data_IF_767075700434
#
_entry.id   IF_767075700434
#
_cell.length_a   1.000
_cell.length_b   1.000
_cell.length_c   1.000
_cell.angle_alpha   90.00
_cell.angle_beta   90.00
_cell.angle_gamma   90.00
#
_symmetry.space_group_name_H-M   'P 1'
#
loop_
_entity.id
_entity.type
_entity.pdbx_description
1 polymer ?
#
# COMPACT_ATOMS: atom_id res chain seq x y z
N UNK A 1 -4.21 -2.85 -1.14
CA UNK A 1 -4.77 -2.69 -2.46
C UNK A 1 -3.84 -3.77 -3.12
N UNK A 2 -2.71 -3.93 -2.66
CA UNK A 2 -1.77 -4.53 -3.73
C UNK A 2 -1.83 -6.21 -3.27
N UNK A 3 -2.27 -6.86 -2.22
CA UNK A 3 -2.70 -7.81 -2.34
C UNK A 3 -3.27 -9.22 -3.24
N UNK A 4 -3.53 -10.19 -3.14
CA UNK A 4 -4.60 -11.09 -3.48
C UNK A 4 -6.02 -10.80 -3.13
N UNK A 5 -6.90 -10.98 -4.67
CA UNK A 5 -8.43 -10.51 -4.25
C UNK A 5 -8.76 -9.62 -4.68
N UNK A 6 -10.26 -9.39 -4.62
CA UNK A 6 -11.04 -8.26 -5.19
C UNK A 6 -11.21 -7.51 -3.44
N UNK A 7 -10.26 -6.26 -3.46
CA UNK A 7 -10.32 -4.78 -1.99
C UNK A 7 -11.77 -4.91 -2.13
N UNK A 8 -12.20 -4.38 -0.81
CA UNK A 8 -13.75 -3.59 -0.58
C UNK A 8 -12.91 -2.45 0.83
N UNK A 9 -13.62 -1.30 0.31
CA UNK A 9 -13.26 -0.13 1.12
C UNK A 9 -14.77 0.13 1.82
N UNK A 10 -14.63 0.19 3.23
CA UNK A 10 -15.99 0.73 4.13
C UNK A 10 -16.63 1.82 4.03
N UNK A 11 -17.12 2.29 3.75
CA UNK A 11 -17.90 3.84 3.37
C UNK A 11 -17.08 4.71 4.75
N UNK A 12 -16.35 5.60 4.57
CA UNK A 12 -15.71 6.92 5.18
C UNK A 12 -13.98 6.43 5.74
N UNK A 13 -13.98 5.06 5.62
CA UNK A 13 -12.28 5.01 5.82
C UNK A 13 -11.50 5.40 5.00
N UNK A 14 -11.99 5.49 3.71
CA UNK A 14 -11.29 6.76 2.48
C UNK A 14 -11.29 8.05 2.62
N UNK A 15 -12.51 8.86 3.40
CA UNK A 15 -12.48 10.02 4.10
C UNK A 15 -12.20 10.28 5.89
N UNK A 16 -11.16 9.55 6.12
CA UNK A 16 -10.92 9.17 7.63
C UNK A 16 -11.64 9.08 9.15
N UNK A 17 -12.29 8.69 8.63
CA UNK A 17 -13.80 8.54 9.55
C UNK A 17 -13.29 7.62 10.46
N UNK A 18 -13.45 7.59 11.61
CA UNK A 18 -13.43 7.22 12.41
C UNK A 18 -14.63 6.51 13.55
N UNK A 19 -14.59 5.57 14.71
CA UNK A 19 -15.67 5.12 15.38
C UNK A 19 -15.38 3.94 15.71
N UNK A 20 -16.18 3.92 17.28
CA UNK A 20 -15.89 2.84 17.77
C UNK A 20 -16.62 1.54 17.43
N UNK A 21 -17.26 0.52 18.86
CA UNK A 21 -17.99 -0.48 18.35
C UNK A 21 -19.64 -0.07 17.55
N UNK A 22 -20.20 -0.55 17.21
CA UNK A 22 -21.72 -0.82 16.79
C UNK A 22 -22.71 0.34 17.91
N UNK A 23 -23.28 0.96 17.46
CA UNK A 23 -23.41 1.83 16.47
C UNK A 23 -22.53 2.76 15.76
N UNK A 24 -21.52 3.35 16.52
CA UNK A 24 -20.36 3.88 16.23
C UNK A 24 -19.84 4.40 14.97
N UNK A 25 -19.34 2.54 14.76
CA UNK A 25 -18.98 2.88 13.37
C UNK A 25 -19.91 2.81 11.80
N UNK A 26 -21.02 3.62 12.24
CA UNK A 26 -21.95 3.40 11.25
C UNK A 26 -22.26 4.78 10.97
N UNK A 27 -21.57 5.76 11.45
CA UNK A 27 -21.68 7.42 11.91
C UNK A 27 -21.88 7.85 10.17
N UNK A 28 -23.20 9.07 9.74
CA UNK A 28 -23.43 9.47 8.62
C UNK A 28 -21.70 10.12 8.05
N UNK A 29 -21.62 9.57 6.57
CA UNK A 29 -20.85 10.16 6.01
C UNK A 29 -19.97 11.17 5.43
N UNK A 30 -19.17 11.82 5.90
CA UNK A 30 -18.49 12.85 5.73
C UNK A 30 -18.14 13.79 4.27
N UNK A 31 -18.46 14.69 3.95
CA UNK A 31 -18.96 15.25 2.70
C UNK A 31 -17.29 16.44 2.35
N UNK A 32 -16.77 16.55 1.63
CA UNK A 32 -15.68 17.76 1.38
C UNK A 32 -16.25 18.73 0.90
N UNK A 33 -17.27 19.27 0.86
CA UNK A 33 -18.06 20.37 1.13
C UNK A 33 -19.04 20.91 2.54
N UNK A 34 -18.88 20.38 3.62
CA UNK A 34 -19.66 20.73 4.46
C UNK A 34 -18.44 20.96 5.76
N UNK A 35 -19.05 21.68 6.75
CA UNK A 35 -18.47 21.57 7.38
C UNK A 35 -19.30 21.11 8.98
N UNK A 36 -18.49 20.37 10.04
CA UNK A 36 -19.03 19.37 10.54
C UNK A 36 -18.55 20.24 12.20
N UNK A 37 -19.80 20.26 13.59
CA UNK A 37 -19.40 20.55 14.29
C UNK A 37 -18.14 18.90 15.21
N UNK A 38 -17.55 20.00 16.31
CA UNK A 38 -16.78 18.88 16.67
C UNK A 38 -17.41 17.66 17.49
N UNK A 39 -17.10 16.59 17.88
CA UNK A 39 -17.55 15.38 18.22
C UNK A 39 -17.10 15.88 19.94
N UNK A 40 -18.18 16.08 20.36
CA UNK A 40 -18.15 16.18 21.72
C UNK A 40 -18.72 14.69 22.82
N UNK A 41 -19.55 14.39 22.52
CA UNK A 41 -20.16 12.89 22.85
C UNK A 41 -19.63 11.62 22.67
N UNK A 42 -19.45 11.11 23.98
CA UNK A 42 -19.37 9.94 23.82
C UNK A 42 -20.66 8.62 23.80
N UNK A 43 -20.07 7.43 23.56
CA UNK A 43 -21.34 6.45 23.10
C UNK A 43 -22.42 6.22 24.75
N UNK A 44 -21.97 6.68 25.69
CA UNK A 44 -22.90 6.70 26.96
C UNK A 44 -23.35 7.87 27.15
N UNK A 45 -23.38 9.02 25.92
CA UNK A 45 -24.19 10.25 26.33
C UNK A 45 -23.20 11.24 26.87
N UNK A 46 -21.97 10.91 27.61
CA UNK A 46 -20.90 12.05 28.50
C UNK A 46 -20.17 12.63 27.68
N UNK A 47 -19.67 13.67 28.36
CA UNK A 47 -18.83 14.63 27.43
C UNK A 47 -17.40 13.96 27.42
N UNK A 48 -17.19 14.28 26.35
CA UNK A 48 -15.42 14.70 26.01
C UNK A 48 -14.88 15.77 26.69
N UNK A 49 -13.47 15.31 27.65
CA UNK A 49 -12.71 16.16 27.60
C UNK A 49 -12.39 17.21 26.89
N UNK A 50 -12.15 17.08 25.77
CA UNK A 50 -11.52 18.02 23.93
C UNK A 50 -12.25 17.13 23.29
N UNK A 51 -12.76 18.33 22.49
CA UNK A 51 -13.35 17.99 21.23
C UNK A 51 -13.00 17.42 20.71
N UNK A 52 -13.05 16.65 19.41
CA UNK A 52 -12.75 15.56 18.35
C UNK A 52 -12.79 16.50 17.18
N UNK A 53 -11.69 16.87 16.58
CA UNK A 53 -12.35 17.39 14.86
C UNK A 53 -12.97 16.50 14.18
N UNK A 54 -13.83 16.81 13.36
CA UNK A 54 -14.77 16.24 12.43
C UNK A 54 -14.25 16.69 11.23
N UNK A 55 -13.47 16.20 10.11
CA UNK A 55 -13.60 16.66 8.67
C UNK A 55 -12.92 15.66 7.63
N UNK A 56 -13.46 15.91 6.51
CA UNK A 56 -13.22 15.28 5.71
C UNK A 56 -11.53 15.41 5.27
N UNK A 57 -10.64 13.92 5.39
CA UNK A 57 -9.40 13.61 4.71
C UNK A 57 -8.96 13.89 3.93
N UNK A 58 -8.71 14.77 3.44
CA UNK A 58 -8.65 15.05 1.59
C UNK A 58 -6.83 14.03 0.95
N UNK A 59 -6.15 14.06 1.85
CA UNK A 59 -4.76 13.73 1.76
C UNK A 59 -4.98 12.21 1.91
N UNK A 60 -5.94 11.38 2.65
CA UNK A 60 -6.24 10.10 2.72
C UNK A 60 -7.06 10.01 1.66
N UNK A 61 -8.09 10.86 1.13
CA UNK A 61 -9.01 10.33 0.12
C UNK A 61 -7.88 9.93 -1.33
N UNK A 62 -6.70 11.05 -1.28
CA UNK A 62 -5.87 11.03 -2.57
C UNK A 62 -5.32 9.89 -2.74
N UNK A 63 -4.76 9.28 -1.58
CA UNK A 63 -3.90 8.28 -1.33
C UNK A 63 -4.84 6.89 -1.74
N UNK A 64 -6.03 6.40 -1.42
CA UNK A 64 -6.87 6.13 -1.96
C UNK A 64 -7.35 5.92 -3.52
N UNK A 65 -7.37 6.98 -3.99
CA UNK A 65 -7.70 7.13 -5.02
C UNK A 65 -6.26 6.88 -6.21
N UNK A 66 -5.11 6.96 -5.83
CA UNK A 66 -4.17 6.98 -6.45
C UNK A 66 -3.33 5.13 -6.20
N UNK A 67 -3.82 4.76 -4.74
CA UNK A 67 -3.80 3.12 -5.18
C UNK A 67 -4.92 2.32 -5.90
N UNK A 68 -5.78 2.78 -6.26
CA UNK A 68 -6.75 2.31 -6.87
C UNK A 68 -6.42 2.71 -8.49
N UNK A 69 -6.27 3.95 -8.98
CA UNK A 69 -5.52 3.80 -10.33
C UNK A 69 -4.58 2.89 -10.80
N UNK A 70 -3.54 2.84 -9.79
CA UNK A 70 -2.45 1.97 -9.42
C UNK A 70 -2.82 0.23 -9.93
N UNK A 71 -3.59 0.07 -9.11
CA UNK A 71 -4.13 -0.94 -9.03
C UNK A 71 -4.48 -1.44 -10.39
N UNK A 72 -6.21 -0.56 -11.04
CA UNK A 72 -6.05 -0.71 -12.43
C UNK A 72 -5.65 -0.88 -13.39
N UNK A 73 -4.24 -0.06 -13.46
CA UNK A 73 -3.32 -0.09 -14.46
C UNK A 73 -2.26 -1.09 -13.88
N UNK A 74 -2.12 -2.08 -13.25
CA UNK A 74 -1.33 -2.91 -13.45
C UNK A 74 -2.63 -4.68 -13.21
N UNK A 75 -2.51 -5.10 -14.50
CA UNK A 75 -2.83 -6.38 -13.95
C UNK A 75 -2.70 -7.79 -13.32
N UNK A 76 -0.90 -7.73 -12.94
CA UNK A 76 -0.54 -8.51 -12.04
C UNK A 76 -1.60 -7.84 -10.22
N UNK A 77 -1.57 -6.65 -10.49
CA UNK A 77 -2.24 -6.52 -8.85
C UNK A 77 -3.78 -6.78 -8.56
N UNK A 78 -4.19 -7.05 -10.08
CA UNK A 78 -5.87 -7.41 -10.18
C UNK A 78 -5.39 -9.08 -10.02
N UNK A 79 -5.21 -9.94 -10.64
CA UNK A 79 -5.59 -11.55 -11.22
C UNK A 79 -3.85 -11.71 -11.12
N UNK A 80 -2.66 -11.61 -11.15
CA UNK A 80 -1.57 -11.92 -10.87
C UNK A 80 -1.15 -13.12 -9.34
N UNK A 81 -0.36 -13.85 -10.28
CA UNK A 81 0.33 -14.81 -8.93
C UNK A 81 0.95 -13.90 -7.44
N UNK A 82 1.36 -15.07 -6.66
CA UNK A 82 1.94 -14.26 -5.32
C UNK A 82 2.64 -15.43 -4.91
N UNK A 83 4.03 -14.10 -4.99
CA UNK A 83 5.21 -15.01 -4.52
C UNK A 83 5.62 -14.39 -2.70
N UNK A 84 5.69 -14.55 -2.08
CA UNK A 84 6.54 -13.67 -1.13
C UNK A 84 8.25 -14.48 -1.49
N UNK A 85 8.96 -13.13 -1.44
CA UNK A 85 10.44 -13.19 -1.65
C UNK A 85 11.43 -12.47 -0.35
N UNK A 86 11.06 -11.90 0.68
CA UNK A 86 11.72 -11.51 2.18
C UNK A 86 10.36 -11.27 3.23
N UNK A 87 11.03 -12.28 4.18
CA UNK A 87 10.08 -11.86 5.68
C UNK A 87 11.55 -11.58 6.48
N UNK A 88 11.61 -10.97 7.26
CA UNK A 88 12.21 -10.25 8.19
C UNK A 88 11.70 -10.15 9.32
N UNK A 89 11.33 -10.53 10.32
CA UNK A 89 10.49 -10.53 11.58
C UNK A 89 11.02 -9.63 12.38
N UNK A 90 12.89 -8.90 12.75
CA UNK A 90 12.98 -8.19 13.30
C UNK A 90 12.87 -7.07 12.69
N UNK A 91 13.10 -6.79 11.90
CA UNK A 91 13.20 -5.51 11.14
C UNK A 91 11.52 -5.29 10.41
N UNK A 92 10.80 -6.10 10.92
CA UNK A 92 9.20 -5.72 10.60
C UNK A 92 9.03 -5.36 8.84
N UNK A 93 9.89 -6.03 8.21
CA UNK A 93 9.61 -6.51 6.84
C UNK A 93 9.43 -7.06 6.11
N UNK A 94 8.41 -6.92 5.02
CA UNK A 94 7.39 -7.97 4.12
C UNK A 94 7.32 -8.06 2.41
N UNK A 95 8.14 -9.11 1.87
CA UNK A 95 7.93 -8.36 0.45
C UNK A 95 7.65 -9.58 -0.27
N UNK A 96 7.44 -9.10 -1.03
CA UNK A 96 5.97 -10.22 -2.10
C UNK A 96 6.46 -9.26 -3.63
N UNK A 97 6.13 -10.86 -4.41
CA UNK A 97 5.97 -10.39 -5.71
C UNK A 97 4.68 -10.65 -6.34
N UNK A 98 4.21 -9.95 -7.49
CA UNK A 98 2.94 -10.38 -8.16
C UNK A 98 3.05 -10.48 -9.58
N UNK A 99 2.79 -11.82 -10.14
CA UNK A 99 3.19 -11.52 -11.34
C UNK A 99 2.10 -12.02 -12.55
N UNK A 100 1.81 -11.28 -13.45
CA UNK A 100 0.96 -11.92 -14.06
C UNK A 100 1.42 -11.49 -15.90
N UNK A 101 1.53 -12.25 -17.27
CA UNK A 101 1.81 -12.30 -18.31
C UNK A 101 3.19 -12.01 -18.42
N UNK A 102 3.36 -10.68 -18.26
CA UNK A 102 5.14 -10.19 -18.76
C UNK A 102 5.47 -9.40 -17.83
N UNK A 103 4.08 -8.79 -16.72
CA UNK A 103 4.10 -8.03 -15.86
C UNK A 103 4.86 -8.75 -14.16
N UNK A 104 5.24 -7.87 -13.74
CA UNK A 104 6.27 -8.48 -12.31
C UNK A 104 6.20 -7.47 -11.74
N UNK A 105 5.17 -7.17 -10.47
CA UNK A 105 4.99 -5.92 -9.50
C UNK A 105 5.78 -6.92 -8.09
N UNK A 106 6.84 -6.20 -7.56
CA UNK A 106 7.51 -5.85 -6.24
C UNK A 106 6.62 -5.22 -5.24
N UNK A 107 6.20 -5.99 -4.22
CA UNK A 107 5.64 -5.22 -3.50
C UNK A 107 6.92 -5.12 -2.23
N UNK A 108 6.73 -4.35 -1.30
CA UNK A 108 8.29 -3.89 -0.18
C UNK A 108 7.52 -3.13 0.84
N UNK A 109 7.17 -3.65 2.28
CA UNK A 109 6.17 -3.05 3.27
C UNK A 109 7.11 -2.91 4.16
N UNK A 110 7.35 -1.58 5.16
CA UNK A 110 8.10 -1.28 6.34
C UNK A 110 6.95 -1.64 7.50
N UNK A 111 6.62 -1.88 8.07
CA UNK A 111 5.84 -1.84 9.28
C UNK A 111 6.37 -1.56 10.35
N UNK A 112 7.65 -0.93 10.35
CA UNK A 112 8.21 -0.51 11.83
C UNK A 112 8.67 0.86 11.88
N UNK A 113 8.89 1.36 13.19
CA UNK A 113 9.08 3.14 13.16
C UNK A 113 10.37 3.84 12.54
N UNK A 114 10.99 2.89 11.98
CA UNK A 114 11.92 3.10 11.29
C UNK A 114 12.42 2.80 9.72
N UNK A 115 12.92 4.27 8.95
CA UNK A 115 13.68 3.75 7.78
C UNK A 115 14.56 2.50 7.65
N UNK A 116 14.39 1.81 6.55
CA UNK A 116 15.21 0.20 6.60
C UNK A 116 15.66 0.33 5.33
N UNK A 117 16.52 -0.58 5.11
CA UNK A 117 17.24 -0.70 3.52
C UNK A 117 17.14 -2.27 3.34
N UNK A 118 16.18 -2.74 2.23
CA UNK A 118 16.31 -3.69 2.10
C UNK A 118 16.97 -4.26 1.16
N UNK A 119 17.36 -5.37 0.61
CA UNK A 119 18.02 -6.05 -0.60
C UNK A 119 16.81 -7.66 -1.25
N UNK A 120 16.38 -7.16 -2.64
CA UNK A 120 15.57 -8.15 -2.96
C UNK A 120 16.99 -8.85 -3.81
N UNK A 121 17.09 -10.00 -3.61
CA UNK A 121 18.11 -11.60 -4.70
C UNK A 121 17.28 -11.59 -6.23
N UNK A 122 18.08 -11.50 -6.99
CA UNK A 122 17.93 -12.61 -8.18
C UNK A 122 16.82 -11.35 -9.40
N UNK A 123 16.45 -10.05 -9.01
CA UNK A 123 15.43 -9.10 -9.62
C UNK A 123 16.20 -7.78 -9.86
N UNK A 124 16.43 -7.82 -11.15
CA UNK A 124 16.94 -5.99 -12.02
C UNK A 124 15.52 -5.56 -12.21
N UNK A 125 16.54 -4.16 -12.81
CA UNK A 125 15.40 -3.09 -13.14
C UNK A 125 14.11 -2.32 -12.88
N UNK A 126 14.60 -2.44 -11.45
CA UNK A 126 13.76 -2.06 -10.41
C UNK A 126 12.89 -0.56 -11.00
N UNK A 127 12.04 -0.61 -11.14
CA UNK A 127 11.10 1.07 -11.39
C UNK A 127 10.38 1.13 -10.58
N UNK A 128 10.80 2.27 -10.01
CA UNK A 128 9.37 2.34 -8.50
C UNK A 128 8.24 3.05 -9.31
N UNK A 129 7.24 2.39 -9.30
CA UNK A 129 5.80 2.89 -9.97
C UNK A 129 4.86 3.73 -9.05
N UNK A 130 5.42 3.66 -7.94
CA UNK A 130 4.52 4.77 -6.68
C UNK A 130 5.62 5.71 -6.72
N UNK A 131 7.11 5.97 -6.26
CA UNK A 131 7.90 7.15 -6.28
C UNK A 131 8.14 8.01 -7.36
N UNK A 132 7.33 8.40 -8.53
CA UNK A 132 7.82 9.29 -9.61
C UNK A 132 9.23 8.21 -10.46
N UNK A 133 9.02 6.80 -10.49
CA UNK A 133 9.59 5.97 -11.33
C UNK A 133 11.46 6.53 -11.11
N UNK A 134 12.01 6.50 -9.86
CA UNK A 134 13.10 6.11 -9.44
C UNK A 134 13.50 4.56 -9.84
N UNK A 135 14.86 4.37 -10.59
CA UNK A 135 15.01 3.10 -11.06
C UNK A 135 16.74 2.59 -9.94
N UNK A 136 15.89 1.12 -9.70
CA UNK A 136 17.15 0.82 -8.86
C UNK A 136 17.47 -0.31 -9.32
N UNK A 137 18.89 -0.50 -9.74
CA UNK A 137 19.60 -2.03 -10.57
C UNK A 137 20.18 -2.58 -9.43
N UNK A 138 20.68 -3.88 -9.83
CA UNK A 138 21.28 -4.94 -9.32
C UNK A 138 22.70 -3.70 -9.03
N UNK A 139 23.15 -4.53 -7.32
CA UNK A 139 24.55 -4.41 -6.70
C UNK A 139 25.42 -5.61 -7.21
N UNK A 140 26.75 -5.18 -7.03
CA UNK A 140 27.80 -6.56 -7.90
C UNK A 140 27.64 -7.41 -6.64
N UNK A 141 26.39 -7.57 -5.82
CA UNK A 141 26.34 -9.03 -5.00
C UNK A 141 25.16 -9.48 -5.68
N UNK A 142 24.51 -9.26 -6.98
CA UNK A 142 23.19 -9.70 -7.65
C UNK A 142 22.33 -9.50 -6.78
N UNK A 143 22.13 -8.41 -5.61
CA UNK A 143 20.68 -8.11 -5.75
C UNK A 143 20.53 -7.01 -5.67
N UNK A 144 19.12 -6.27 -5.62
CA UNK A 144 19.00 -4.72 -5.69
C UNK A 144 18.64 -4.25 -4.29
N UNK A 145 19.00 -3.27 -4.21
CA UNK A 145 18.79 -2.42 -2.65
C UNK A 145 18.27 -1.09 -2.68
N UNK A 146 17.15 -1.12 -1.82
CA UNK A 146 16.92 0.20 -1.55
C UNK A 146 16.11 0.39 -0.54
N UNK A 147 15.82 1.95 -0.02
CA UNK A 147 15.29 2.60 1.65
C UNK A 147 13.92 2.29 1.56
N UNK A 148 12.80 2.03 2.51
CA UNK A 148 12.00 2.31 2.96
C UNK A 148 11.51 2.81 4.09
N UNK A 149 10.54 4.27 3.86
CA UNK A 149 10.66 4.83 5.21
C UNK A 149 9.62 3.88 6.07
N UNK A 150 9.61 4.56 7.68
CA UNK A 150 9.24 4.32 8.75
C UNK A 150 7.49 3.80 7.96
N UNK A 151 6.90 2.53 8.35
CA UNK A 151 5.52 2.81 7.98
C UNK A 151 5.08 2.89 6.76
N UNK A 152 5.96 2.38 5.30
CA UNK A 152 5.75 2.86 4.29
C UNK A 152 5.60 1.36 3.70
N UNK A 153 5.67 2.08 2.00
CA UNK A 153 5.83 0.90 1.18
C UNK A 153 6.95 1.17 -0.33
N UNK A 154 7.26 0.51 -0.72
CA UNK A 154 8.00 0.87 -1.85
C UNK A 154 7.19 -0.22 -3.12
N UNK A 155 6.63 0.19 -4.30
CA UNK A 155 5.83 -0.91 -5.15
C UNK A 155 6.80 -0.48 -6.59
N UNK A 156 7.77 -2.12 -6.73
CA UNK A 156 8.24 -1.77 -8.33
C UNK A 156 8.39 -2.40 -9.41
N UNK A 157 7.68 -1.96 -10.57
CA UNK A 157 8.25 -2.95 -11.81
C UNK A 157 8.87 -3.42 -11.82
N UNK A 158 9.33 -4.86 -11.90
CA UNK A 158 10.74 -5.60 -12.17
C UNK A 158 10.86 -5.58 -14.23
N UNK A 159 11.99 -5.73 -14.51
CA UNK A 159 11.71 -6.27 -16.22
C UNK A 159 12.59 -7.91 -15.33
N UNK A 160 12.37 -9.08 -16.54
CA UNK A 160 12.29 -9.63 -16.60
C UNK A 160 13.96 -9.82 -17.26
N UNK A 161 14.65 -10.63 -16.88
CA UNK A 161 15.63 -10.67 -17.74
C UNK A 161 15.38 -11.89 -18.89
N UNK A 162 15.76 -11.23 -19.98
CA UNK A 162 15.05 -11.97 -21.02
C UNK A 162 16.48 -13.42 -20.89
N UNK A 163 15.98 -14.52 -20.14
CA UNK A 163 16.61 -15.43 -20.19
C UNK A 163 14.98 -17.18 -20.66
N UNK A 164 15.58 -17.38 -21.52
CA UNK A 164 14.95 -18.78 -22.10
C UNK A 164 13.48 -18.65 -22.65
N UNK A 165 13.24 -18.48 -24.36
CA UNK A 165 12.52 -19.06 -24.74
C UNK A 165 12.59 -20.76 -24.87
N UNK A 166 11.89 -21.45 -24.11
CA UNK A 166 11.89 -23.04 -24.28
C UNK A 166 10.80 -23.26 -25.95
N UNK A 167 12.09 -23.60 -26.52
CA UNK A 167 11.84 -23.98 -27.40
C UNK A 167 10.98 -24.99 -27.61
N UNK A 168 9.94 -25.24 -27.77
CA UNK A 168 8.43 -25.88 -27.97
C UNK A 168 9.09 -26.75 -29.33
N UNK A 169 9.70 -28.20 -29.29
CA UNK A 169 9.90 -28.81 -30.70
C UNK A 169 8.30 -29.95 -30.50
#
# INVERSE_FOLDING_TARGET
>A
MTYVGSPMIYYGDEAGMWGANDPCCRQPMLWPDQSYAPARFLPDGSIRREAEIVAFDHELHQLYRRLIHLRNRHPALQCGDFQTLLVNDEERIYVFSRSCEEEQIIVALNNSPRGVTCTVKDIDGLLDIWNEGESVSMNSSGGASFEIAPFWARLFAARRSSGEQTTAT
#
